data_IF_249232150406
#
_entry.id   IF_249232150406
#
_cell.length_a   1.000
_cell.length_b   1.000
_cell.length_c   1.000
_cell.angle_alpha   90.00
_cell.angle_beta   90.00
_cell.angle_gamma   90.00
#
_symmetry.space_group_name_H-M   'P 1'
#
loop_
_entity.id
_entity.type
_entity.pdbx_description
1 polymer ?
#
# COMPACT_ATOMS: atom_id res chain seq x y z
N UNK A 1 14.74 -0.51 -8.83
CA UNK A 1 14.06 -1.28 -9.70
C UNK A 1 13.35 0.16 -10.34
N UNK A 2 12.91 0.18 -10.93
CA UNK A 2 11.75 1.33 -11.76
C UNK A 2 10.48 1.07 -11.89
N UNK A 3 9.59 0.95 -11.35
CA UNK A 3 7.94 0.51 -11.01
C UNK A 3 7.05 1.78 -11.42
N UNK A 4 7.63 3.10 -11.61
CA UNK A 4 6.57 3.82 -11.47
C UNK A 4 5.35 4.57 -12.85
N UNK A 5 5.81 3.67 -13.98
CA UNK A 5 5.37 4.26 -15.11
C UNK A 5 4.02 3.03 -15.76
N UNK A 6 2.73 3.27 -15.84
CA UNK A 6 1.89 2.72 -16.49
C UNK A 6 2.29 3.29 -17.70
N UNK A 7 2.72 2.11 -19.46
CA UNK A 7 2.17 2.40 -20.47
C UNK A 7 1.29 3.02 -20.87
N UNK A 8 1.06 3.51 -22.04
CA UNK A 8 -0.33 4.37 -22.99
C UNK A 8 -0.33 2.89 -23.52
N UNK A 9 0.20 2.03 -23.73
CA UNK A 9 -0.53 0.48 -24.25
C UNK A 9 -1.16 0.03 -22.96
N UNK A 10 -0.25 -0.42 -21.75
CA UNK A 10 -0.98 -0.98 -20.84
C UNK A 10 -2.40 -0.18 -20.49
N UNK A 11 -2.57 0.63 -20.54
CA UNK A 11 -3.83 1.60 -19.87
C UNK A 11 -4.82 1.56 -20.94
N UNK A 12 -4.39 1.48 -21.79
CA UNK A 12 -5.77 1.10 -23.19
C UNK A 12 -6.10 -0.12 -22.85
N UNK A 13 -5.06 -1.26 -22.76
CA UNK A 13 -5.66 -2.87 -22.21
C UNK A 13 -6.40 -2.94 -21.41
N UNK A 14 -5.78 -2.10 -19.59
CA UNK A 14 -6.44 -2.16 -18.67
C UNK A 14 -7.96 -1.52 -19.28
N UNK A 15 -8.29 -0.34 -19.85
CA UNK A 15 -9.08 0.27 -19.70
C UNK A 15 -10.49 -0.16 -20.76
N UNK A 16 -9.78 -1.28 -21.11
CA UNK A 16 -10.86 -1.77 -22.30
C UNK A 16 -11.49 -3.21 -21.71
N UNK A 17 -10.41 -3.50 -20.11
CA UNK A 17 -11.49 -4.97 -19.66
C UNK A 17 -12.32 -4.86 -18.84
N UNK A 18 -13.46 -5.41 -18.84
CA UNK A 18 -14.50 -5.87 -18.56
C UNK A 18 -14.60 -5.57 -16.70
N UNK A 19 -15.44 -3.99 -16.36
CA UNK A 19 -15.07 -3.15 -15.43
C UNK A 19 -15.78 -4.69 -14.03
N UNK A 20 -15.92 -5.53 -14.92
CA UNK A 20 -16.98 -6.48 -13.74
C UNK A 20 -16.33 -7.89 -13.12
N UNK A 21 -15.45 -8.13 -12.32
CA UNK A 21 -16.02 -9.46 -11.93
C UNK A 21 -17.29 -9.28 -11.00
N UNK A 22 -18.45 -9.95 -11.74
CA UNK A 22 -19.23 -10.41 -11.23
C UNK A 22 -18.59 -11.89 -10.59
N UNK A 23 -19.22 -11.47 -9.14
CA UNK A 23 -19.07 -12.88 -7.78
C UNK A 23 -17.45 -12.57 -7.32
N UNK A 24 -17.56 -11.50 -6.18
CA UNK A 24 -17.49 -12.65 -5.02
C UNK A 24 -18.60 -12.20 -3.74
N UNK A 25 -19.50 -12.88 -3.77
CA UNK A 25 -20.45 -13.00 -2.37
C UNK A 25 -19.85 -12.34 -1.53
N UNK A 26 -20.73 -11.23 -0.78
CA UNK A 26 -20.83 -11.25 0.54
C UNK A 26 -21.00 -12.74 1.19
N UNK A 27 -19.51 -12.74 1.34
CA UNK A 27 -18.50 -14.10 2.53
C UNK A 27 -19.48 -13.63 3.83
N UNK A 28 -20.51 -13.56 3.87
CA UNK A 28 -21.11 -13.58 5.39
C UNK A 28 -19.53 -14.75 6.30
N UNK A 29 -18.80 -14.47 6.51
CA UNK A 29 -17.73 -15.40 7.10
C UNK A 29 -17.34 -15.01 8.37
N UNK A 30 -17.21 -16.32 9.14
CA UNK A 30 -17.15 -15.89 10.65
C UNK A 30 -16.17 -14.17 11.08
N UNK A 31 -16.88 -13.53 11.86
CA UNK A 31 -16.46 -12.67 12.18
C UNK A 31 -15.48 -12.94 13.06
N UNK A 32 -13.87 -12.53 13.21
CA UNK A 32 -13.09 -13.11 13.90
C UNK A 32 -12.87 -12.93 15.62
N UNK A 33 -13.79 -12.06 15.99
CA UNK A 33 -14.83 -11.89 17.42
C UNK A 33 -15.55 -12.87 17.55
N UNK A 34 -15.96 -13.85 16.74
CA UNK A 34 -16.98 -14.95 17.32
C UNK A 34 -16.16 -16.40 17.48
N UNK A 35 -14.96 -16.25 17.06
CA UNK A 35 -14.23 -17.55 17.30
C UNK A 35 -14.29 -17.87 18.90
N UNK A 36 -13.92 -19.09 19.58
CA UNK A 36 -13.49 -19.45 20.65
C UNK A 36 -11.91 -18.54 20.90
N UNK A 37 -11.93 -18.18 22.56
CA UNK A 37 -11.04 -16.97 22.39
C UNK A 37 -9.83 -17.24 22.31
N UNK A 38 -9.37 -19.24 22.62
CA UNK A 38 -8.08 -20.04 22.67
C UNK A 38 -7.73 -19.51 20.75
N UNK A 39 -8.33 -19.87 19.73
CA UNK A 39 -8.16 -19.45 18.69
C UNK A 39 -8.10 -18.31 18.59
N UNK A 40 -8.71 -17.09 19.17
CA UNK A 40 -8.65 -15.67 18.71
C UNK A 40 -6.66 -15.76 19.56
N UNK A 41 -6.29 -16.14 20.09
CA UNK A 41 -5.47 -15.92 21.11
C UNK A 41 -3.94 -16.92 19.74
N UNK A 42 -4.63 -17.56 19.26
CA UNK A 42 -3.28 -18.45 18.35
C UNK A 42 -3.01 -17.60 17.77
N UNK A 43 -4.67 -17.32 16.90
CA UNK A 43 -3.96 -15.80 15.57
C UNK A 43 -3.00 -15.24 15.90
N UNK A 44 -3.79 -14.18 17.14
CA UNK A 44 -2.79 -13.42 17.56
C UNK A 44 -1.07 -13.52 17.77
N UNK A 45 -0.70 -14.65 18.05
CA UNK A 45 0.47 -15.13 18.48
C UNK A 45 1.04 -15.82 17.32
N UNK A 46 0.65 -15.42 15.95
CA UNK A 46 0.58 -15.71 14.47
C UNK A 46 1.16 -14.13 13.56
N UNK A 47 0.61 -13.13 14.84
CA UNK A 47 0.74 -11.24 14.13
C UNK A 47 2.75 -11.19 14.32
N UNK A 48 2.92 -10.45 13.53
CA UNK A 48 3.96 -9.51 14.02
C UNK A 48 3.49 -8.28 14.59
N UNK A 49 4.36 -7.56 15.54
CA UNK A 49 3.95 -6.40 16.40
C UNK A 49 3.12 -4.91 15.57
N UNK A 50 3.41 -5.27 14.53
CA UNK A 50 2.81 -4.28 14.20
C UNK A 50 1.27 -4.53 13.62
N UNK A 51 1.53 -5.52 13.61
CA UNK A 51 -0.29 -6.15 13.00
C UNK A 51 -1.33 -6.41 14.13
N UNK A 52 -0.14 -6.89 15.56
CA UNK A 52 -1.02 -6.79 16.43
C UNK A 52 -1.23 -4.96 17.21
N UNK A 53 -0.31 -4.12 16.79
CA UNK A 53 -0.82 -2.68 17.09
C UNK A 53 -2.02 -2.17 16.01
N UNK A 54 -1.84 -2.33 15.02
CA UNK A 54 -3.36 -2.63 13.84
C UNK A 54 -4.38 -2.83 14.64
N UNK A 55 -4.67 -4.46 14.73
CA UNK A 55 -6.08 -5.47 15.24
C UNK A 55 -5.93 -4.09 16.78
N UNK A 56 -5.29 -3.99 17.45
CA UNK A 56 -5.44 -3.37 19.15
C UNK A 56 -6.64 -1.94 18.56
N UNK A 57 -6.47 -1.85 17.37
CA UNK A 57 -6.87 -0.34 17.18
C UNK A 57 -8.44 -0.50 16.10
N UNK A 58 -8.70 -1.71 15.74
CA UNK A 58 -10.19 -1.69 14.78
C UNK A 58 -11.02 -2.47 15.77
N UNK A 59 -11.17 -3.18 17.04
CA UNK A 59 -12.13 -3.37 17.93
C UNK A 59 -11.29 -3.45 18.98
N UNK A 60 -12.69 -3.39 20.45
CA UNK A 60 -12.27 -3.15 21.71
C UNK A 60 -11.88 -4.67 22.04
N UNK A 61 -12.23 -5.59 21.28
CA UNK A 61 -12.22 -7.07 22.30
C UNK A 61 -10.56 -7.45 21.51
N UNK A 62 -9.95 -7.19 20.56
CA UNK A 62 -8.22 -7.63 20.58
C UNK A 62 -8.02 -6.36 21.06
N UNK A 63 -8.12 -5.33 21.38
CA UNK A 63 -7.10 -4.03 22.26
C UNK A 63 -7.37 -4.90 23.66
N UNK A 64 -8.90 -5.28 23.90
CA UNK A 64 -9.06 -5.72 26.02
C UNK A 64 -7.63 -7.06 25.33
N UNK A 65 -8.15 -8.16 24.92
CA UNK A 65 -6.73 -9.80 24.73
C UNK A 65 -5.65 -8.80 25.02
N UNK A 66 -4.95 -7.66 24.00
CA UNK A 66 -3.86 -7.86 23.93
C UNK A 66 -3.27 -7.10 25.35
N UNK A 67 -4.09 -5.94 25.66
CA UNK A 67 -3.44 -5.69 27.27
C UNK A 67 -3.39 -6.74 27.70
N UNK A 68 -4.41 -7.62 27.76
CA UNK A 68 -4.42 -8.63 29.18
C UNK A 68 -3.72 -9.24 29.00
N UNK A 69 -2.72 -9.76 27.66
CA UNK A 69 -1.58 -11.05 27.43
C UNK A 69 -0.62 -10.44 26.98
N UNK A 70 0.52 -10.37 27.79
CA UNK A 70 1.73 -9.54 27.16
C UNK A 70 2.47 -11.01 26.62
N UNK A 71 2.13 -12.20 27.04
CA UNK A 71 3.06 -13.47 26.17
C UNK A 71 2.90 -13.04 24.52
N UNK A 72 1.69 -12.65 23.97
CA UNK A 72 1.39 -12.90 22.73
C UNK A 72 2.30 -11.53 22.20
N UNK A 73 2.45 -10.64 22.59
CA UNK A 73 3.42 -9.66 22.31
C UNK A 73 4.77 -10.22 22.54
N UNK A 74 5.41 -10.24 23.27
CA UNK A 74 6.40 -11.44 23.57
C UNK A 74 6.72 -12.19 22.13
N UNK A 75 5.67 -13.10 22.32
CA UNK A 75 5.49 -13.89 20.97
C UNK A 75 6.19 -13.08 19.55
N UNK A 76 5.50 -12.10 19.06
CA UNK A 76 5.55 -11.64 18.19
C UNK A 76 7.09 -10.99 18.33
N UNK A 77 7.35 -10.60 19.28
CA UNK A 77 8.70 -9.65 19.28
C UNK A 77 10.14 -10.92 19.02
N UNK A 78 9.72 -12.13 19.68
CA UNK A 78 10.34 -13.23 19.86
C UNK A 78 10.92 -14.02 17.64
N UNK A 79 9.50 -13.67 17.28
CA UNK A 79 9.02 -13.94 16.12
C UNK A 79 10.21 -13.08 15.06
N UNK A 80 10.74 -11.73 15.36
CA UNK A 80 11.07 -10.80 14.33
C UNK A 80 12.85 -11.09 14.80
N UNK A 81 13.15 -12.21 16.14
CA UNK A 81 13.96 -11.85 16.67
C UNK A 81 14.54 -10.09 17.45
N UNK A 82 13.65 -9.82 17.67
CA UNK A 82 13.66 -7.81 18.28
C UNK A 82 13.85 -7.89 19.48
N UNK A 83 14.65 -6.99 20.09
CA UNK A 83 15.34 -7.11 21.19
C UNK A 83 14.22 -6.92 22.36
N UNK A 84 14.37 -7.61 23.44
CA UNK A 84 13.60 -7.11 24.61
C UNK A 84 13.26 -5.48 24.49
N UNK A 85 11.77 -4.89 24.98
CA UNK A 85 12.29 -3.73 25.74
C UNK A 85 12.93 -3.04 26.51
N UNK A 86 13.93 -2.57 25.90
CA UNK A 86 15.31 -1.72 27.25
C UNK A 86 14.19 -0.99 28.00
N UNK A 87 14.28 -1.17 29.50
CA UNK A 87 14.15 -0.42 30.29
C UNK A 87 13.80 1.05 30.21
N UNK A 88 14.93 1.44 29.10
CA UNK A 88 14.83 2.67 28.10
C UNK A 88 15.45 2.62 26.89
N UNK A 89 14.24 3.02 26.05
CA UNK A 89 14.57 3.69 24.46
C UNK A 89 15.00 4.89 25.01
N UNK A 90 16.36 5.37 24.37
CA UNK A 90 17.09 6.52 24.60
C UNK A 90 16.46 8.04 24.34
N UNK A 91 15.91 9.05 25.00
CA UNK A 91 15.64 9.76 24.50
C UNK A 91 13.72 9.52 24.54
N UNK A 92 13.61 8.51 25.09
CA UNK A 92 11.48 8.18 25.20
C UNK A 92 10.97 8.00 26.78
N UNK A 93 12.15 8.40 27.80
CA UNK A 93 11.81 7.25 28.72
C UNK A 93 11.37 5.83 28.74
N UNK A 94 11.41 5.40 29.64
CA UNK A 94 11.00 4.01 30.11
C UNK A 94 9.89 3.50 29.16
N UNK A 95 10.54 2.31 28.62
CA UNK A 95 8.66 1.56 27.52
C UNK A 95 7.88 0.73 28.72
N UNK A 96 6.80 1.31 29.35
CA UNK A 96 6.44 0.55 30.21
C UNK A 96 5.54 -0.62 29.62
N UNK A 97 5.71 -1.08 28.16
CA UNK A 97 4.74 -2.33 27.87
C UNK A 97 5.26 -2.64 26.69
N UNK A 98 5.09 -3.38 26.49
CA UNK A 98 6.15 -4.47 24.78
C UNK A 98 4.82 -3.81 23.60
N UNK A 99 3.47 -3.37 24.10
CA UNK A 99 2.57 -2.66 23.06
C UNK A 99 2.84 -1.49 22.65
N UNK A 100 3.95 -0.13 24.15
CA UNK A 100 4.05 0.97 23.50
C UNK A 100 5.80 0.73 22.85
N UNK A 101 6.35 -0.54 23.11
CA UNK A 101 7.80 -0.58 22.38
C UNK A 101 7.52 -0.81 21.16
N UNK A 102 6.43 -2.01 20.42
CA UNK A 102 6.07 -1.94 19.60
C UNK A 102 5.85 -0.69 18.32
N UNK A 103 4.75 0.07 19.25
CA UNK A 103 4.73 1.04 18.57
C UNK A 103 5.70 2.23 18.24
N UNK A 104 6.70 2.28 19.05
CA UNK A 104 7.78 2.95 18.94
C UNK A 104 8.26 2.36 17.58
N UNK A 105 8.85 0.90 17.55
CA UNK A 105 9.65 0.01 16.88
C UNK A 105 8.93 0.45 15.33
N UNK A 106 7.09 0.09 15.58
CA UNK A 106 6.59 -0.03 14.25
C UNK A 106 5.73 0.96 13.49
N UNK A 107 5.25 2.19 14.33
CA UNK A 107 4.34 3.51 14.22
C UNK A 107 5.18 4.55 14.09
N UNK A 108 6.51 4.71 15.01
CA UNK A 108 7.21 5.84 15.17
C UNK A 108 7.21 6.92 14.29
N UNK A 109 7.21 8.17 14.53
CA UNK A 109 7.99 8.71 14.00
C UNK A 109 9.05 9.23 14.69
N UNK A 110 10.19 8.42 14.73
CA UNK A 110 11.37 8.90 15.08
C UNK A 110 12.64 8.12 14.37
N UNK A 111 13.30 9.30 13.65
CA UNK A 111 14.55 9.37 13.95
C UNK A 111 15.80 8.00 13.93
N UNK A 112 16.92 8.16 13.55
CA UNK A 112 18.21 7.19 13.82
C UNK A 112 18.37 7.06 14.99
N UNK A 113 17.58 7.37 16.36
CA UNK A 113 17.32 6.85 17.36
C UNK A 113 17.08 5.56 18.19
N UNK A 114 15.93 4.97 17.07
CA UNK A 114 16.01 3.39 17.53
C UNK A 114 17.75 3.11 18.07
N UNK A 115 17.79 3.23 19.15
CA UNK A 115 18.81 2.03 19.65
C UNK A 115 18.32 0.80 20.03
N UNK A 116 18.18 0.06 18.59
CA UNK A 116 18.47 -1.01 18.99
C UNK A 116 19.71 -1.80 18.57
N UNK A 117 19.90 -3.04 19.52
CA UNK A 117 21.90 -3.59 19.73
C UNK A 117 21.95 -3.17 17.98
N UNK A 118 23.30 -2.74 17.58
CA UNK A 118 23.31 -2.50 16.39
C UNK A 118 23.24 -4.18 15.47
N UNK A 119 24.21 -5.22 16.46
CA UNK A 119 23.65 -6.60 15.43
C UNK A 119 22.61 -7.16 15.28
N UNK A 120 21.81 -6.73 16.21
CA UNK A 120 19.78 -6.80 15.09
C UNK A 120 19.88 -6.22 14.49
N UNK A 121 19.99 -4.88 14.60
CA UNK A 121 19.55 -3.75 12.84
C UNK A 121 20.65 -4.01 11.81
N UNK A 122 21.47 -4.05 12.14
CA UNK A 122 22.64 -5.25 10.61
C UNK A 122 21.58 -6.58 10.34
N UNK A 123 21.46 -7.36 11.20
CA UNK A 123 20.93 -8.80 10.91
C UNK A 123 19.55 -8.62 10.25
N UNK A 124 19.14 -7.74 10.90
CA UNK A 124 17.39 -6.87 10.75
C UNK A 124 17.10 -6.64 9.37
N UNK A 125 18.24 -5.75 9.16
CA UNK A 125 18.17 -4.86 7.47
C UNK A 125 19.13 -5.82 6.37
N UNK A 126 19.61 -6.76 6.66
CA UNK A 126 19.90 -7.98 6.04
C UNK A 126 18.95 -8.99 5.36
N UNK A 127 18.55 -9.43 6.46
CA UNK A 127 17.09 -9.75 6.47
C UNK A 127 16.16 -9.58 5.31
N UNK A 128 15.50 -8.35 5.25
CA UNK A 128 14.94 -7.42 5.11
C UNK A 128 15.34 -7.04 3.42
N UNK A 129 16.37 -6.85 3.50
CA UNK A 129 16.95 -7.10 1.94
C UNK A 129 16.74 -8.43 0.90
N UNK A 130 17.02 -9.59 1.62
CA UNK A 130 17.25 -10.82 1.30
C UNK A 130 15.35 -10.80 1.10
N UNK A 131 14.23 -10.69 2.20
CA UNK A 131 12.72 -11.04 1.70
C UNK A 131 12.43 -9.90 1.01
N UNK A 132 13.08 -8.85 0.76
CA UNK A 132 12.57 -8.26 -0.25
C UNK A 132 12.93 -8.11 -1.92
N UNK A 133 14.15 -9.03 -1.81
CA UNK A 133 14.51 -9.38 -3.25
C UNK A 133 14.07 -10.59 -3.92
N UNK A 134 13.72 -11.72 -2.68
CA UNK A 134 12.91 -12.81 -2.84
C UNK A 134 11.44 -12.44 -3.19
N UNK A 135 10.55 -11.51 -2.73
CA UNK A 135 9.19 -11.19 -2.51
C UNK A 135 9.56 -10.64 -4.19
N UNK A 136 10.15 -9.63 -4.71
CA UNK A 136 10.54 -9.04 -5.91
C UNK A 136 10.36 -10.27 -7.04
N UNK A 137 10.89 -11.29 -6.68
CA UNK A 137 11.30 -12.53 -7.15
C UNK A 137 9.95 -13.57 -7.52
N UNK A 138 9.51 -13.48 -6.33
CA UNK A 138 8.42 -14.50 -6.10
C UNK A 138 7.32 -14.24 -6.81
N UNK A 139 6.81 -12.95 -6.92
CA UNK A 139 5.83 -12.06 -7.10
C UNK A 139 6.27 -11.91 -8.53
N UNK A 140 7.16 -11.86 -9.03
CA UNK A 140 7.52 -12.14 -10.67
C UNK A 140 7.05 -13.42 -11.65
N UNK A 141 7.56 -14.57 -10.76
CA UNK A 141 7.02 -15.93 -10.81
C UNK A 141 5.31 -15.96 -11.02
N UNK A 142 4.96 -15.62 -9.65
CA UNK A 142 3.27 -15.80 -9.62
C UNK A 142 3.08 -14.99 -11.09
N UNK A 143 3.06 -13.70 -11.45
CA UNK A 143 2.80 -13.13 -12.47
C UNK A 143 2.79 -13.94 -13.71
N UNK A 144 3.97 -14.48 -13.53
CA UNK A 144 3.87 -16.22 -14.65
C UNK A 144 3.13 -17.19 -14.81
N UNK A 145 2.29 -17.17 -13.58
CA UNK A 145 0.89 -18.65 -13.11
C UNK A 145 -0.22 -18.19 -13.52
N UNK A 146 -1.26 -19.17 -13.20
CA UNK A 146 -2.31 -18.50 -13.45
C UNK A 146 -2.84 -18.19 -11.51
N UNK A 147 -3.63 -17.32 -11.72
CA UNK A 147 -4.57 -17.05 -12.95
C UNK A 147 -3.75 -15.58 -13.83
N UNK A 148 -2.98 -15.20 -13.81
CA UNK A 148 -2.04 -14.15 -14.38
C UNK A 148 -2.13 -14.35 -16.06
N UNK A 149 -1.56 -15.46 -15.33
CA UNK A 149 -1.20 -16.10 -17.33
C UNK A 149 -2.63 -15.93 -18.50
N UNK A 150 -3.32 -16.45 -18.01
CA UNK A 150 -4.78 -16.62 -18.57
C UNK A 150 -5.70 -14.96 -18.60
N UNK A 151 -4.68 -13.85 -18.00
CA UNK A 151 -5.46 -12.79 -18.49
C UNK A 151 -5.30 -12.11 -19.68
N UNK A 152 -6.21 -11.75 -20.35
CA UNK A 152 -5.80 -11.18 -21.84
C UNK A 152 -4.79 -9.82 -21.82
N UNK A 153 -4.61 -9.46 -20.73
CA UNK A 153 -3.97 -8.32 -20.44
C UNK A 153 -2.80 -8.65 -19.21
N UNK A 154 -1.76 -8.82 -20.19
CA UNK A 154 -0.17 -9.36 -19.06
C UNK A 154 0.00 -8.16 -18.40
N UNK A 155 0.59 -8.60 -17.32
CA UNK A 155 0.67 -7.28 -15.82
C UNK A 155 1.70 -7.54 -15.64
N UNK A 156 2.25 -6.44 -14.92
CA UNK A 156 3.89 -6.77 -14.79
C UNK A 156 3.75 -6.25 -13.34
N UNK A 157 4.95 -6.74 -12.83
CA UNK A 157 5.70 -6.36 -11.30
C UNK A 157 5.52 -4.44 -11.04
N UNK A 158 5.82 -4.33 -12.18
CA UNK A 158 5.98 -2.55 -11.89
C UNK A 158 4.43 -2.32 -11.79
N UNK A 159 3.34 -2.59 -12.34
CA UNK A 159 2.14 -1.91 -12.52
C UNK A 159 1.26 -2.52 -11.17
N UNK A 160 1.44 -3.98 -10.56
CA UNK A 160 1.43 -4.50 -9.58
C UNK A 160 1.87 -3.64 -8.56
N UNK A 161 3.03 -3.14 -8.39
CA UNK A 161 3.57 -2.27 -6.91
C UNK A 161 3.12 -1.09 -7.25
N UNK A 162 2.17 -0.23 -8.39
CA UNK A 162 1.44 0.63 -7.75
C UNK A 162 -0.16 0.67 -7.34
N UNK A 163 -0.11 -0.26 -7.40
CA UNK A 163 -1.82 -0.80 -6.46
C UNK A 163 -1.54 -0.59 -5.24
N UNK A 164 -2.16 0.48 -4.31
CA UNK A 164 -2.28 0.38 -2.90
C UNK A 164 -2.36 -1.24 -2.23
N UNK A 165 -3.00 -1.57 -2.95
CA UNK A 165 -3.19 -3.58 -2.07
C UNK A 165 -1.90 -4.19 -2.62
N UNK A 166 -1.32 -4.28 -3.90
CA UNK A 166 0.28 -4.59 -4.33
C UNK A 166 1.18 -4.41 -3.44
N UNK A 167 0.84 -2.84 -2.92
CA UNK A 167 2.25 -2.15 -2.19
C UNK A 167 1.99 -2.89 -0.59
N UNK A 168 0.93 -2.74 -0.25
CA UNK A 168 0.11 -3.01 1.08
C UNK A 168 1.17 -4.77 1.42
N UNK A 169 0.85 -5.61 0.63
CA UNK A 169 0.91 -6.93 0.72
C UNK A 169 2.38 -7.36 0.89
N UNK A 170 3.23 -6.60 -0.21
CA UNK A 170 4.79 -6.51 -0.41
C UNK A 170 5.49 -5.66 1.08
N UNK A 171 5.01 -4.83 1.61
CA UNK A 171 5.75 -4.23 2.88
C UNK A 171 5.37 -4.43 3.53
N UNK A 172 4.17 -5.63 4.02
CA UNK A 172 3.61 -6.22 5.13
C UNK A 172 4.49 -7.73 5.44
N UNK A 173 4.82 -7.94 4.48
CA UNK A 173 5.72 -9.55 4.19
C UNK A 173 7.04 -9.11 4.62
N UNK A 174 7.64 -8.05 3.39
CA UNK A 174 9.16 -7.40 4.23
C UNK A 174 9.43 -6.95 5.19
N UNK A 175 8.33 -6.56 5.89
CA UNK A 175 8.70 -5.79 7.07
C UNK A 175 8.93 -7.29 8.48
N UNK A 176 7.72 -8.04 7.83
CA UNK A 176 7.61 -9.39 8.67
C UNK A 176 8.91 -10.08 8.59
N UNK A 177 9.98 -9.76 7.29
CA UNK A 177 10.99 -10.69 7.25
C UNK A 177 10.53 -12.10 6.22
N UNK A 178 9.09 -12.04 5.93
CA UNK A 178 8.19 -13.38 5.13
C UNK A 178 8.72 -13.44 3.81
N UNK A 179 8.54 -14.33 3.51
CA UNK A 179 8.34 -14.41 1.73
C UNK A 179 6.56 -14.67 1.37
N UNK A 180 6.30 -13.88 0.33
CA UNK A 180 4.61 -13.94 0.27
C UNK A 180 4.51 -15.25 -0.64
N UNK A 181 3.06 -15.80 0.05
CA UNK A 181 3.25 -17.21 -0.06
C UNK A 181 2.12 -16.87 -1.16
N UNK A 182 1.97 -18.42 -1.88
CA UNK A 182 0.75 -18.07 -3.33
C UNK A 182 -0.72 -17.70 -2.69
N UNK A 183 -1.05 -18.56 -1.61
CA UNK A 183 -2.30 -18.25 -1.47
C UNK A 183 -2.42 -16.89 -0.15
N UNK A 184 -1.46 -16.16 -0.04
CA UNK A 184 -2.03 -14.78 0.07
C UNK A 184 -1.58 -13.80 -0.87
N UNK A 185 -0.99 -14.30 -2.09
CA UNK A 185 -1.39 -13.81 -3.47
C UNK A 185 -2.48 -14.11 -4.13
N UNK A 186 -2.75 -14.83 -4.33
CA UNK A 186 -4.46 -15.58 -5.20
C UNK A 186 -5.73 -14.30 -4.32
N UNK A 187 -5.46 -14.66 -3.01
CA UNK A 187 -6.33 -13.77 -2.06
C UNK A 187 -7.04 -12.29 -2.26
N UNK A 188 -5.69 -11.74 -2.40
CA UNK A 188 -5.84 -9.89 -3.05
C UNK A 188 -5.45 -10.04 -4.01
N UNK A 189 -5.76 -10.55 -4.88
CA UNK A 189 -5.32 -10.27 -6.20
C UNK A 189 -6.71 -10.37 -6.96
N UNK A 190 -8.09 -10.47 -6.89
CA UNK A 190 -9.54 -9.27 -7.31
C UNK A 190 -9.21 -8.05 -7.08
N UNK A 191 -8.53 -7.71 -5.51
CA UNK A 191 -8.51 -6.27 -4.98
C UNK A 191 -7.42 -5.73 -5.98
N UNK A 192 -6.18 -6.02 -6.28
CA UNK A 192 -5.17 -5.44 -6.97
C UNK A 192 -5.56 -5.17 -8.31
N UNK A 193 -6.33 -6.54 -8.86
CA UNK A 193 -6.80 -6.12 -10.78
C UNK A 193 -7.95 -4.80 -10.67
N UNK A 194 -8.84 -4.66 -10.02
CA UNK A 194 -10.06 -3.79 -9.69
C UNK A 194 -8.85 -2.68 -9.50
N UNK A 195 -7.87 -2.57 -8.88
CA UNK A 195 -7.03 -1.18 -8.44
C UNK A 195 -6.66 -0.67 -9.79
N UNK A 196 -6.07 -1.74 -11.09
CA UNK A 196 -5.50 -1.41 -11.95
C UNK A 196 -6.33 -0.80 -12.97
N UNK A 197 -7.52 -1.38 -12.59
CA UNK A 197 -9.00 -0.79 -13.80
C UNK A 197 -9.57 0.36 -13.56
N UNK A 198 -9.36 0.67 -12.13
CA UNK A 198 -9.56 2.10 -11.86
C UNK A 198 -8.36 3.28 -11.99
N UNK A 199 -6.83 2.64 -11.77
CA UNK A 199 -6.03 3.56 -12.39
C UNK A 199 -5.61 3.71 -13.61
N UNK A 200 -6.31 2.67 -14.49
CA UNK A 200 -6.39 3.33 -16.23
C UNK A 200 -7.28 3.79 -16.65
N UNK A 201 -8.47 3.61 -15.82
CA UNK A 201 -9.39 4.63 -16.14
C UNK A 201 -8.81 6.45 -16.19
N UNK A 202 -7.93 6.40 -15.48
CA UNK A 202 -7.54 7.94 -16.01
C UNK A 202 -8.21 9.03 -14.90
N UNK A 203 -9.79 8.22 -14.24
CA UNK A 203 -10.31 9.65 -13.26
C UNK A 203 -9.97 9.51 -12.14
N UNK A 204 -9.01 10.55 -11.58
CA UNK A 204 -8.18 10.79 -10.54
C UNK A 204 -9.23 10.45 -9.06
N UNK A 205 -10.67 11.10 -9.79
CA UNK A 205 -11.38 10.74 -8.54
C UNK A 205 -12.03 8.86 -7.95
N UNK A 206 -11.95 8.40 -9.06
CA UNK A 206 -11.78 7.21 -9.07
C UNK A 206 -10.90 6.09 -8.69
N UNK A 207 -9.71 6.67 -8.23
CA UNK A 207 -8.30 5.98 -8.44
C UNK A 207 -8.39 5.60 -6.62
N UNK A 208 -7.99 4.31 -6.28
CA UNK A 208 -8.00 3.69 -4.96
C UNK A 208 -7.31 4.54 -4.00
N UNK A 209 -7.74 4.55 -2.73
CA UNK A 209 -7.16 5.14 -1.63
C UNK A 209 -5.77 5.34 -1.47
N UNK A 210 -4.83 5.82 -1.59
CA UNK A 210 -3.43 5.54 -1.19
C UNK A 210 -2.99 5.53 -2.82
N UNK A 211 -3.27 5.78 -3.72
CA UNK A 211 -3.08 5.41 -5.24
C UNK A 211 -1.94 7.16 -5.14
N UNK A 212 -0.56 7.41 -5.40
CA UNK A 212 0.07 8.01 -5.87
C UNK A 212 0.31 8.53 -7.09
N UNK A 213 -0.42 9.06 -7.82
CA UNK A 213 0.06 9.69 -9.04
C UNK A 213 1.43 10.30 -9.04
N UNK A 214 2.04 9.41 -10.37
CA UNK A 214 3.64 10.12 -10.61
C UNK A 214 3.11 11.54 -11.76
N UNK A 215 4.20 11.89 -12.14
CA UNK A 215 4.43 12.95 -12.84
C UNK A 215 4.23 12.44 -14.44
N UNK A 216 4.26 11.01 -14.65
CA UNK A 216 4.09 10.72 -15.91
C UNK A 216 2.87 9.89 -16.22
N UNK A 217 1.98 9.70 -14.96
CA UNK A 217 0.73 9.54 -15.20
C UNK A 217 -0.26 10.38 -16.15
N UNK A 218 -0.97 9.86 -16.89
CA UNK A 218 -1.92 10.45 -17.75
C UNK A 218 -3.35 10.20 -16.92
N UNK A 219 -4.15 11.67 -16.71
CA UNK A 219 -5.43 11.72 -16.08
C UNK A 219 -6.52 12.59 -17.45
N UNK A 220 -7.79 12.26 -16.90
CA UNK A 220 -8.92 12.94 -17.89
C UNK A 220 -8.46 14.08 -17.18
N UNK A 221 -8.33 15.23 -17.75
CA UNK A 221 -9.21 16.98 -17.03
C UNK A 221 -10.45 16.57 -17.03
N UNK A 222 -11.10 16.95 -15.71
CA UNK A 222 -12.67 17.20 -15.26
C UNK A 222 -13.25 18.75 -16.25
N UNK A 223 -12.67 19.24 -16.56
CA UNK A 223 -13.37 20.73 -17.08
C UNK A 223 -12.98 20.29 -18.92
N UNK A 224 -12.22 19.50 -19.32
CA UNK A 224 -12.44 19.17 -21.21
C UNK A 224 -12.90 17.98 -20.90
N UNK A 225 -13.60 17.24 -19.55
CA UNK A 225 -14.27 16.41 -19.77
C UNK A 225 -15.33 16.38 -18.59
N UNK A 226 -16.22 16.82 -18.63
CA UNK A 226 -16.99 16.78 -17.51
C UNK A 226 -17.98 15.14 -16.75
N UNK A 227 -17.85 14.31 -18.19
CA UNK A 227 -18.30 12.76 -17.86
C UNK A 227 -17.60 11.75 -18.11
N UNK A 228 -16.32 11.71 -17.36
CA UNK A 228 -15.11 10.69 -17.74
C UNK A 228 -16.02 9.13 -17.55
N UNK A 229 -17.14 8.81 -17.57
CA UNK A 229 -17.81 7.55 -17.09
C UNK A 229 -17.98 7.52 -18.45
N UNK A 230 -18.06 8.10 -19.74
CA UNK A 230 -17.93 7.59 -20.73
C UNK A 230 -16.58 7.63 -21.26
N UNK A 231 -15.47 7.99 -21.45
CA UNK A 231 -14.17 8.08 -21.43
C UNK A 231 -13.91 6.46 -22.06
N UNK A 232 -14.42 5.75 -21.65
CA UNK A 232 -13.94 3.79 -21.82
C UNK A 232 -15.07 3.66 -23.12
N UNK A 233 -16.46 4.42 -22.83
CA UNK A 233 -17.38 3.80 -24.16
C UNK A 233 -16.43 4.19 -25.57
N UNK A 234 -16.09 5.75 -25.56
CA UNK A 234 -15.75 6.65 -26.14
C UNK A 234 -14.50 5.62 -27.36
N UNK A 235 -13.14 5.35 -25.70
CA UNK A 235 -12.38 4.32 -26.73
C UNK A 235 -12.37 2.86 -27.34
N UNK A 236 -13.65 2.41 -26.55
CA UNK A 236 -14.50 1.43 -27.41
C UNK A 236 -14.84 1.48 -28.69
N UNK A 237 -15.47 2.35 -28.90
CA UNK A 237 -16.26 2.96 -30.19
C UNK A 237 -15.48 3.44 -31.27
N UNK A 238 -14.24 3.37 -31.24
CA UNK A 238 -13.20 4.14 -31.89
C UNK A 238 -13.18 3.48 -33.71
N UNK A 239 -13.16 4.15 -34.75
CA UNK A 239 -13.19 3.41 -35.95
C UNK A 239 -12.07 2.48 -35.82
N UNK A 240 -11.54 1.36 -36.69
CA UNK A 240 -10.58 0.93 -36.86
C UNK A 240 -9.13 1.17 -37.48
N UNK A 241 -9.75 2.67 -37.91
CA UNK A 241 -8.63 3.87 -38.94
C UNK A 241 -7.89 4.48 -37.57
N UNK A 242 -8.42 4.66 -36.39
CA UNK A 242 -8.50 5.82 -35.71
C UNK A 242 -6.79 5.07 -34.84
N UNK A 243 -5.84 5.56 -34.34
CA UNK A 243 -5.33 4.77 -33.80
C UNK A 243 -5.38 4.95 -31.98
N UNK A 244 -6.12 3.77 -31.52
CA UNK A 244 -6.61 4.31 -29.94
C UNK A 244 -5.32 4.87 -28.75
N UNK A 245 -4.20 4.74 -29.40
CA UNK A 245 -2.63 5.38 -29.01
C UNK A 245 -2.62 7.03 -29.13
N UNK A 246 -2.92 7.40 -29.81
CA UNK A 246 -3.01 8.44 -30.51
C UNK A 246 -4.33 9.38 -29.67
N UNK A 247 -5.28 8.62 -30.19
CA UNK A 247 -6.53 9.27 -29.14
C UNK A 247 -6.61 9.41 -27.87
N UNK A 248 -6.12 8.31 -27.04
CA UNK A 248 -5.57 8.37 -25.83
C UNK A 248 -5.08 9.45 -25.21
N UNK A 249 -3.87 9.94 -26.17
CA UNK A 249 -2.86 10.76 -26.20
C UNK A 249 -3.32 12.42 -25.70
N UNK A 250 -4.56 12.58 -26.38
CA UNK A 250 -4.92 13.64 -27.34
C UNK A 250 -6.04 13.91 -26.25
N UNK A 251 -6.77 13.39 -25.87
CA UNK A 251 -7.96 13.07 -24.43
C UNK A 251 -7.21 12.98 -22.98
N UNK A 252 -6.07 12.77 -23.02
CA UNK A 252 -5.55 12.90 -21.41
C UNK A 252 -4.40 13.74 -21.24
N UNK A 253 -3.71 13.73 -20.38
CA UNK A 253 -2.67 14.87 -19.77
C UNK A 253 -2.55 14.04 -19.16
N UNK A 254 -1.08 14.62 -19.22
CA UNK A 254 0.08 14.07 -17.98
C UNK A 254 -0.06 14.78 -16.78
N UNK A 255 0.37 14.37 -15.49
CA UNK A 255 0.24 14.95 -14.07
C UNK A 255 1.18 16.21 -14.07
N UNK A 256 2.23 15.69 -14.44
CA UNK A 256 3.18 16.90 -14.46
C UNK A 256 2.97 17.78 -15.72
N UNK A 257 2.15 18.06 -16.65
CA UNK A 257 1.47 18.72 -17.49
C UNK A 257 0.37 19.76 -17.26
N UNK A 258 -0.27 18.89 -15.86
CA UNK A 258 -1.52 19.78 -15.74
C UNK A 258 -1.63 21.36 -15.60
N UNK A 259 -0.89 21.85 -14.94
CA UNK A 259 -0.36 23.15 -14.82
C UNK A 259 -0.73 23.81 -15.77
N UNK A 260 -0.11 23.13 -16.81
CA UNK A 260 0.23 24.03 -18.01
C UNK A 260 -1.14 24.04 -18.99
N UNK A 261 -1.85 22.76 -18.89
CA UNK A 261 -2.82 22.18 -19.51
C UNK A 261 -3.95 23.34 -18.99
N UNK A 262 -4.04 23.60 -17.62
CA UNK A 262 -4.89 24.51 -17.48
C UNK A 262 -4.99 25.83 -17.60
N UNK A 263 -3.58 26.71 -17.66
CA UNK A 263 -3.05 28.03 -18.20
C UNK A 263 -3.56 28.30 -19.63
N UNK A 264 -3.04 27.13 -20.36
CA UNK A 264 -4.13 27.11 -22.29
C UNK A 264 -5.33 26.82 -22.23
N UNK A 265 -5.83 26.08 -21.50
CA UNK A 265 -7.84 25.49 -21.76
C UNK A 265 -8.47 26.01 -20.60
N UNK A 266 -8.60 26.52 -19.53
CA UNK A 266 -8.85 26.58 -18.45
C UNK A 266 -8.46 28.10 -17.45
N UNK A 267 -8.12 29.23 -17.79
CA UNK A 267 -7.00 30.05 -17.34
C UNK A 267 -7.66 30.70 -16.19
N UNK A 268 -9.59 30.68 -16.23
CA UNK A 268 -10.03 31.02 -15.05
C UNK A 268 -9.95 30.02 -14.06
N UNK A 269 -9.60 28.86 -14.21
CA UNK A 269 -10.05 27.76 -13.21
C UNK A 269 -8.44 27.67 -12.49
N UNK A 270 -7.24 28.07 -12.95
CA UNK A 270 -6.12 27.74 -12.37
C UNK A 270 -5.94 27.72 -10.38
N UNK A 271 -7.27 28.44 -9.95
CA UNK A 271 -6.61 28.96 -8.60
C UNK A 271 -7.63 28.40 -7.62
N UNK A 272 -8.90 27.34 -8.29
CA UNK A 272 -10.20 26.87 -8.05
C UNK A 272 -10.24 25.46 -8.20
N UNK A 273 -9.35 24.91 -9.37
CA UNK A 273 -9.60 23.48 -10.08
C UNK A 273 -8.60 22.73 -9.19
N UNK A 274 -9.42 21.62 -8.77
CA UNK A 274 -8.76 20.80 -7.19
C UNK A 274 -7.98 19.81 -8.04
N UNK A 275 -7.93 19.83 -9.01
CA UNK A 275 -6.58 18.56 -9.69
C UNK A 275 -5.10 19.20 -9.69
N UNK A 276 -5.12 20.50 -9.52
CA UNK A 276 -4.25 21.46 -9.53
C UNK A 276 -3.59 20.97 -8.31
N UNK A 277 -4.43 20.77 -7.30
CA UNK A 277 -3.51 20.51 -5.60
C UNK A 277 -3.46 19.14 -5.37
N UNK A 278 -3.01 18.06 -6.43
CA UNK A 278 -2.32 17.33 -6.46
C UNK A 278 -1.17 17.22 -6.02
N UNK A 279 0.10 17.15 -4.98
CA UNK A 279 1.30 17.12 -4.83
C UNK A 279 2.11 16.56 -5.82
N UNK A 280 2.50 17.19 -7.04
CA UNK A 280 3.57 16.74 -7.46
C UNK A 280 4.84 16.08 -6.88
N UNK A 281 5.07 17.50 -6.04
CA UNK A 281 6.20 17.10 -5.20
C UNK A 281 5.95 17.10 -3.88
N UNK A 282 6.26 16.06 -2.80
CA UNK A 282 6.19 15.57 -1.32
C UNK A 282 7.24 15.34 -0.58
N UNK A 283 7.47 15.74 0.52
CA UNK A 283 8.81 15.80 1.45
C UNK A 283 8.15 14.05 2.31
N UNK A 284 9.35 13.66 2.58
CA UNK A 284 9.25 12.35 3.66
C UNK A 284 9.32 13.07 4.92
N UNK A 285 7.67 12.77 5.33
CA UNK A 285 7.29 13.27 7.11
C UNK A 285 8.12 12.92 7.86
N UNK A 286 8.98 11.53 7.68
CA UNK A 286 9.73 10.88 8.81
C UNK A 286 10.97 12.30 8.56
N UNK A 287 11.29 12.74 7.61
CA UNK A 287 12.73 13.03 7.77
C UNK A 287 12.79 14.66 8.02
N UNK A 288 11.45 15.02 7.88
CA UNK A 288 10.76 16.47 8.23
C UNK A 288 10.54 16.71 9.97
N UNK A 289 10.22 15.56 10.75
CA UNK A 289 9.40 15.17 11.50
C UNK A 289 11.16 15.05 12.78
N UNK A 290 12.17 14.98 11.99
CA UNK A 290 13.43 14.27 12.81
C UNK A 290 14.27 15.49 13.35
N UNK A 291 14.30 15.37 14.63
CA UNK A 291 15.10 16.60 15.53
C UNK A 291 16.36 16.50 15.01
N UNK A 292 17.34 18.20 14.89
CA UNK A 292 18.80 17.68 14.68
C UNK A 292 19.38 17.14 12.88
N UNK A 293 18.30 17.01 12.60
CA UNK A 293 18.85 17.02 10.69
C UNK A 293 19.19 17.99 9.94
N UNK A 294 19.80 18.93 9.94
CA UNK A 294 19.64 20.39 10.19
C UNK A 294 19.82 20.22 8.39
N UNK A 295 20.28 19.62 7.34
CA UNK A 295 20.95 20.03 5.94
C UNK A 295 20.62 19.27 4.85
N UNK A 296 19.97 17.56 4.79
CA UNK A 296 20.33 16.64 3.95
C UNK A 296 18.90 16.50 3.48
N UNK A 297 17.65 16.39 4.19
CA UNK A 297 16.37 15.78 3.73
C UNK A 297 15.33 17.12 3.65
N UNK A 298 15.16 17.88 3.16
CA UNK A 298 14.68 18.93 3.07
C UNK A 298 13.97 18.71 1.08
N UNK A 299 14.79 17.90 0.78
CA UNK A 299 14.49 17.67 -1.12
C UNK A 299 13.13 17.25 -1.23
N UNK A 300 12.16 17.87 -2.03
CA UNK A 300 11.24 17.73 -2.32
C UNK A 300 11.23 16.32 -3.01
N UNK A 301 10.44 15.16 -2.88
CA UNK A 301 10.61 14.02 -4.20
C UNK A 301 9.19 14.22 -4.72
N UNK A 302 9.39 13.81 -6.04
CA UNK A 302 8.13 12.73 -7.20
C UNK A 302 7.72 11.90 -6.24
N UNK A 303 6.78 11.35 -6.63
CA UNK A 303 6.14 10.37 -6.10
C UNK A 303 7.15 9.11 -6.32
N UNK A 304 7.81 8.44 -7.61
CA UNK A 304 9.08 7.72 -7.55
C UNK A 304 9.87 8.07 -6.81
N UNK A 305 10.89 9.30 -6.52
CA UNK A 305 11.49 9.30 -5.51
C UNK A 305 11.12 9.35 -4.40
N UNK A 306 9.55 9.58 -3.87
CA UNK A 306 9.52 9.18 -2.04
C UNK A 306 9.17 8.00 -1.70
N UNK A 307 8.67 7.20 -3.03
CA UNK A 307 8.58 5.53 -2.37
C UNK A 307 9.56 4.80 -2.48
N UNK A 308 11.01 5.46 -3.21
CA UNK A 308 12.27 4.89 -3.06
C UNK A 308 13.33 5.47 -1.73
N UNK A 309 13.14 6.27 -1.91
CA UNK A 309 13.37 7.22 -0.26
C UNK A 309 12.64 6.46 0.81
N UNK A 310 11.52 6.18 0.96
CA UNK A 310 11.07 5.58 2.28
C UNK A 310 11.86 4.48 1.99
N UNK A 311 11.52 3.45 1.01
CA UNK A 311 11.63 2.41 1.07
C UNK A 311 13.70 1.96 1.60
N UNK A 312 14.38 2.96 1.01
CA UNK A 312 15.80 2.49 1.46
C UNK A 312 16.58 3.51 2.39
N UNK A 313 15.89 4.16 3.21
CA UNK A 313 16.40 5.56 3.73
C UNK A 313 15.15 4.77 5.67
N UNK A 314 13.52 4.59 5.35
CA UNK A 314 13.10 3.93 6.56
C UNK A 314 12.79 2.89 6.42
N UNK A 315 12.82 1.98 5.57
CA UNK A 315 12.20 0.27 5.43
C UNK A 315 12.58 -0.62 6.34
N UNK A 316 14.23 -0.61 6.55
CA UNK A 316 14.72 -1.32 7.54
C UNK A 316 14.52 -1.22 9.13
N UNK A 317 14.34 0.34 9.20
CA UNK A 317 14.20 1.15 10.57
C UNK A 317 12.81 1.35 11.37
N UNK A 318 12.12 1.42 10.06
CA UNK A 318 10.76 1.45 10.44
C UNK A 318 9.47 1.22 9.92
N UNK A 319 9.65 -0.25 9.28
CA UNK A 319 9.08 -1.03 8.73
C UNK A 319 7.23 -1.49 8.44
N UNK A 320 6.92 -0.72 9.44
CA UNK A 320 5.49 -0.87 9.80
C UNK A 320 4.74 1.15 9.30
N UNK A 321 5.75 2.03 8.89
CA UNK A 321 5.19 3.11 8.78
C UNK A 321 4.42 3.07 7.16
N UNK A 322 3.45 2.78 6.75
CA UNK A 322 2.27 2.68 5.70
C UNK A 322 2.42 4.34 5.68
N UNK A 323 3.89 4.73 4.85
CA UNK A 323 3.25 6.67 4.78
C UNK A 323 1.73 7.15 3.83
N UNK A 324 0.92 7.18 4.98
CA UNK A 324 -0.38 8.00 4.29
C UNK A 324 0.19 9.19 3.22
N UNK A 325 -0.09 9.18 1.51
CA UNK A 325 -0.43 10.43 1.05
C UNK A 325 -1.30 11.55 1.92
N UNK A 326 -1.06 12.26 1.95
CA UNK A 326 -2.40 13.24 2.49
C UNK A 326 -2.87 13.96 0.96
N UNK A 327 -3.33 13.78 0.22
CA UNK A 327 -3.81 14.59 -1.00
C UNK A 327 -5.05 15.09 -0.41
N UNK A 328 -4.99 16.53 -0.35
CA UNK A 328 -6.49 16.96 0.56
C UNK A 328 -7.58 16.27 -0.83
N UNK A 329 -8.22 15.86 -0.65
CA UNK A 329 -9.43 15.21 -1.30
C UNK A 329 -10.03 16.33 -1.53
N UNK A 330 -10.57 16.83 -3.07
CA UNK A 330 -11.25 18.03 -2.81
C UNK A 330 -12.86 17.37 -3.42
N UNK A 331 -13.13 15.93 -3.46
CA UNK A 331 -14.13 16.05 -3.67
C UNK A 331 -14.92 14.70 -2.77
N UNK A 332 -15.72 14.69 -1.73
CA UNK A 332 -16.67 14.47 -0.81
C UNK A 332 -16.01 13.28 0.20
N UNK A 333 -16.00 13.82 1.00
CA UNK A 333 -16.80 13.84 2.60
C UNK A 333 -15.65 14.35 3.41
N UNK A 334 -15.78 14.99 4.33
CA UNK A 334 -15.29 14.71 5.57
C UNK A 334 -14.88 13.85 6.68
N UNK A 335 -13.78 14.14 7.38
CA UNK A 335 -13.34 13.04 8.11
C UNK A 335 -14.44 11.93 8.80
N UNK A 336 -13.83 10.85 8.04
CA UNK A 336 -14.22 9.87 8.99
C UNK A 336 -12.94 9.13 8.79
N UNK A 337 -12.21 9.91 10.44
CA UNK A 337 -11.35 8.82 10.87
C UNK A 337 -11.71 7.63 11.24
N UNK A 338 -11.14 6.74 10.32
CA UNK A 338 -11.47 5.47 10.30
C UNK A 338 -10.20 4.44 10.44
N UNK A 339 -9.40 3.95 11.15
CA UNK A 339 -8.72 2.62 11.26
C UNK A 339 -9.58 1.85 10.39
N UNK A 340 -9.73 1.77 9.12
CA UNK A 340 -10.29 0.21 8.23
C UNK A 340 -9.74 -0.60 8.43
N UNK A 341 -10.67 -1.70 8.51
CA UNK A 341 -10.43 -3.11 8.25
C UNK A 341 -10.09 -3.56 7.66
N UNK A 342 -9.69 -3.99 6.04
CA UNK A 342 -8.74 -4.07 5.24
C UNK A 342 -7.60 -4.65 5.60
N UNK A 343 -6.62 -4.17 6.26
CA UNK A 343 -5.77 -4.83 7.02
C UNK A 343 -6.05 -6.33 7.82
N UNK A 344 -7.09 -6.37 8.67
CA UNK A 344 -7.57 -7.08 9.37
C UNK A 344 -7.69 -8.53 8.48
N UNK A 345 -8.27 -8.14 6.82
CA UNK A 345 -8.64 -9.30 5.91
C UNK A 345 -7.57 -10.07 5.26
N UNK A 346 -6.35 -9.22 5.19
CA UNK A 346 -5.01 -9.94 4.87
C UNK A 346 -4.44 -10.28 5.94
N UNK A 347 -4.78 -10.09 7.15
CA UNK A 347 -4.00 -11.23 8.35
C UNK A 347 -4.84 -12.26 8.67
N UNK A 348 -6.36 -11.89 8.50
CA UNK A 348 -7.28 -13.21 8.70
C UNK A 348 -7.07 -14.35 7.88
N UNK A 349 -7.05 -14.10 6.63
CA UNK A 349 -7.07 -14.35 5.15
C UNK A 349 -5.25 -15.14 5.35
N UNK A 350 -4.14 -14.64 6.14
CA UNK A 350 -3.17 -15.67 6.07
C UNK A 350 -3.59 -16.76 6.37
N UNK A 351 -4.54 -16.68 8.02
CA UNK A 351 -4.39 -17.56 8.65
C UNK A 351 -5.81 -18.72 7.49
N UNK A 352 -6.75 -18.25 7.20
CA UNK A 352 -7.59 -18.62 6.31
C UNK A 352 -6.84 -19.54 4.80
N UNK A 353 -5.71 -19.11 4.51
CA UNK A 353 -4.73 -19.90 3.79
C UNK A 353 -3.98 -21.09 4.08
N UNK A 354 -3.24 -20.41 5.42
CA UNK A 354 -2.34 -21.58 6.31
C UNK A 354 -3.72 -22.46 6.54
N UNK A 355 -4.21 -22.78 7.48
CA UNK A 355 -5.24 -23.95 7.84
C UNK A 355 -5.78 -24.46 6.80
N UNK A 356 -6.50 -24.14 5.53
CA UNK A 356 -6.86 -24.48 4.24
C UNK A 356 -5.78 -25.46 3.82
N UNK A 357 -4.08 -25.04 4.00
CA UNK A 357 -3.28 -25.59 3.49
C UNK A 357 -2.39 -26.94 4.22
N UNK A 358 -2.75 -26.75 5.81
CA UNK A 358 -2.64 -27.85 6.90
C UNK A 358 -3.64 -28.60 6.79
N UNK A 359 -4.85 -28.72 6.47
CA UNK A 359 -6.07 -29.63 6.69
C UNK A 359 -6.17 -30.17 5.58
N UNK A 360 -5.30 -29.99 4.56
CA UNK A 360 -5.19 -30.60 3.21
C UNK A 360 -3.64 -31.39 3.01
N UNK A 361 -3.43 -31.55 4.19
CA UNK A 361 -2.38 -32.49 4.07
C UNK A 361 -2.16 -33.28 5.31
N UNK A 362 -2.90 -33.49 5.75
CA UNK A 362 -3.32 -34.68 7.05
C UNK A 362 -4.83 -35.09 6.43
#
# INVERSE_FOLDING_TARGET
MNYATFTDHSRIQWALMPSDPQQQQRRSGLKPTNLPLELQVQVLRQCSPKDLLALSQTCSTFQTILDDRADIWADARMYLGAPAPPGTLKDHGPVDSERAWAAYLFTGALDLLIDAPPDWALLYTQNWIKADEQNASKIRTFLSEEPFKELEVKVTFAQIMRTPTGRALFDAFRRDVEVIDYASWTLVLPSMLRELGLIASCILSASPRGFRPDELDRVICPDCCPDPTNFRHALNALPARISKRKWFALNTVTVGSLTHHYQEKHPGLLLVSPILRIPRLAYCTICLSAPGVQHCYHVPYNSRGLTCHERMCHGPINPGHVHKWLAPLPFGNPLVDVNQPSKLRSIIKRWFARVASETARA
#
